data_IF_820872166945
#
_entry.id   IF_820872166945
#
_cell.length_a   1.000
_cell.length_b   1.000
_cell.length_c   1.000
_cell.angle_alpha   90.00
_cell.angle_beta   90.00
_cell.angle_gamma   90.00
#
_symmetry.space_group_name_H-M   'P 1'
#
loop_
_entity.id
_entity.type
_entity.pdbx_description
1 polymer ?
#
# COMPACT_ATOMS: atom_id res chain seq x y z
N UNK A 1 29.84 -8.52 -23.11
CA UNK A 1 28.87 -8.95 -23.84
C UNK A 1 28.03 -9.70 -23.23
N UNK A 2 27.06 -10.18 -23.95
CA UNK A 2 25.71 -10.76 -23.41
C UNK A 2 25.56 -12.35 -23.73
N UNK A 3 24.92 -13.12 -23.05
CA UNK A 3 25.28 -14.36 -23.15
C UNK A 3 23.67 -14.78 -25.04
N UNK A 4 24.52 -15.15 -25.42
CA UNK A 4 23.73 -15.69 -26.94
C UNK A 4 22.29 -15.81 -26.48
N UNK A 5 21.87 -16.58 -25.90
CA UNK A 5 20.17 -17.29 -25.49
C UNK A 5 19.64 -15.82 -24.78
N UNK A 6 20.30 -15.11 -23.96
CA UNK A 6 19.36 -14.33 -23.52
C UNK A 6 19.49 -13.23 -24.31
N UNK A 7 20.35 -13.08 -25.60
CA UNK A 7 19.96 -12.06 -26.55
C UNK A 7 19.16 -12.33 -27.47
N UNK A 8 18.65 -13.31 -27.69
CA UNK A 8 17.53 -14.10 -28.87
C UNK A 8 16.10 -13.60 -27.95
N UNK A 9 16.37 -14.20 -26.70
CA UNK A 9 14.86 -14.44 -25.99
C UNK A 9 14.55 -12.46 -25.70
N UNK A 10 15.39 -11.89 -25.56
CA UNK A 10 14.70 -10.35 -24.79
C UNK A 10 14.76 -9.59 -26.13
N UNK A 11 15.68 -9.46 -27.25
CA UNK A 11 15.97 -8.94 -28.17
C UNK A 11 15.23 -9.60 -29.36
N UNK A 12 13.92 -10.26 -29.50
CA UNK A 12 13.68 -10.92 -30.35
C UNK A 12 13.47 -9.72 -31.91
N UNK A 13 13.47 -8.65 -31.63
CA UNK A 13 13.54 -7.82 -32.74
C UNK A 13 14.92 -6.90 -32.97
N UNK A 14 16.05 -7.72 -33.59
CA UNK A 14 17.35 -7.33 -33.90
C UNK A 14 17.68 -6.12 -35.04
N UNK A 15 16.48 -4.80 -34.75
CA UNK A 15 16.85 -4.07 -35.62
C UNK A 15 17.66 -3.13 -34.73
N UNK A 16 18.49 -2.75 -34.54
CA UNK A 16 19.04 -1.07 -33.60
C UNK A 16 19.75 -0.75 -35.00
N UNK A 17 19.75 0.52 -34.51
CA UNK A 17 20.66 1.92 -35.60
C UNK A 17 21.78 1.27 -35.62
N UNK A 18 22.99 0.91 -36.41
CA UNK A 18 24.16 0.97 -35.82
C UNK A 18 24.96 2.60 -35.25
N UNK A 19 25.74 2.82 -34.53
CA UNK A 19 26.24 4.00 -33.84
C UNK A 19 26.63 5.05 -34.84
N UNK A 20 26.39 6.08 -35.15
CA UNK A 20 27.14 6.84 -36.28
C UNK A 20 28.53 7.32 -36.41
N UNK A 21 29.22 7.53 -36.64
CA UNK A 21 30.82 8.25 -36.59
C UNK A 21 31.00 9.20 -35.14
N UNK A 22 30.11 9.73 -35.36
CA UNK A 22 29.98 10.80 -34.34
C UNK A 22 30.08 10.21 -33.43
N UNK A 23 29.08 9.61 -32.86
CA UNK A 23 28.39 8.78 -31.56
C UNK A 23 30.01 8.13 -31.50
N UNK A 24 29.90 7.40 -31.92
CA UNK A 24 31.89 6.55 -31.69
C UNK A 24 32.82 7.62 -31.19
N UNK A 25 32.69 8.65 -32.14
CA UNK A 25 34.17 9.66 -31.59
C UNK A 25 33.77 10.59 -30.55
N UNK A 26 32.61 10.66 -29.62
CA UNK A 26 32.57 11.10 -28.88
C UNK A 26 32.20 10.32 -27.40
N UNK A 27 32.03 9.26 -27.39
CA UNK A 27 32.60 8.03 -26.52
C UNK A 27 33.91 7.76 -26.59
N UNK A 28 34.61 7.85 -27.63
CA UNK A 28 35.94 7.09 -27.80
C UNK A 28 36.63 8.60 -26.89
N UNK A 29 36.60 9.91 -27.42
CA UNK A 29 37.10 10.78 -26.28
C UNK A 29 36.74 11.14 -25.27
N UNK A 30 35.84 10.74 -25.21
CA UNK A 30 34.86 10.54 -23.18
C UNK A 30 36.11 9.70 -22.52
N UNK A 31 36.17 8.47 -23.16
CA UNK A 31 37.19 7.60 -22.44
C UNK A 31 38.08 7.28 -22.59
N UNK A 32 38.77 8.20 -23.48
CA UNK A 32 40.18 9.01 -23.61
C UNK A 32 40.40 9.89 -22.74
N UNK A 33 39.53 10.53 -22.28
CA UNK A 33 39.79 11.71 -21.18
C UNK A 33 39.76 10.95 -19.52
N UNK A 34 39.10 10.34 -19.51
CA UNK A 34 39.09 9.18 -18.17
C UNK A 34 39.91 8.03 -18.01
N UNK A 35 41.15 8.23 -18.85
CA UNK A 35 42.47 7.37 -19.17
C UNK A 35 42.14 5.97 -18.99
N UNK A 36 40.90 5.38 -19.71
CA UNK A 36 40.21 4.01 -19.98
C UNK A 36 40.06 3.35 -21.26
N UNK A 37 40.39 4.09 -22.45
CA UNK A 37 40.44 4.32 -23.80
C UNK A 37 41.29 3.28 -23.80
N UNK A 38 41.68 1.65 -24.23
CA UNK A 38 42.75 1.11 -24.68
C UNK A 38 43.52 0.03 -23.86
N UNK A 39 42.95 0.33 -22.22
CA UNK A 39 43.06 -0.59 -21.32
C UNK A 39 42.30 -1.89 -21.57
N UNK A 40 43.16 -3.06 -21.40
CA UNK A 40 42.53 -4.25 -21.51
C UNK A 40 41.93 -5.18 -19.99
N UNK A 41 40.91 -5.03 -20.12
CA UNK A 41 40.42 -5.97 -19.14
C UNK A 41 39.97 -7.60 -18.95
N UNK A 42 40.36 -8.00 -17.99
CA UNK A 42 40.34 -9.14 -17.78
C UNK A 42 38.91 -10.05 -18.98
N UNK A 43 38.92 -10.78 -19.09
CA UNK A 43 37.66 -11.30 -20.34
C UNK A 43 36.80 -12.35 -19.00
N UNK A 44 35.81 -11.69 -18.64
CA UNK A 44 34.93 -12.51 -17.80
C UNK A 44 34.15 -13.21 -18.61
N UNK A 45 34.07 -14.81 -18.41
CA UNK A 45 33.29 -16.08 -18.79
C UNK A 45 31.84 -15.82 -18.43
N UNK A 46 31.40 -15.56 -20.00
CA UNK A 46 29.69 -15.71 -19.82
C UNK A 46 29.12 -16.98 -19.65
N UNK A 47 28.41 -16.99 -18.39
CA UNK A 47 27.65 -18.64 -18.31
C UNK A 47 26.47 -18.64 -19.43
N UNK A 48 26.29 -19.24 -20.22
CA UNK A 48 25.29 -19.57 -21.04
C UNK A 48 24.19 -19.80 -20.14
N UNK A 49 22.52 -19.60 -20.28
CA UNK A 49 21.63 -20.04 -19.24
C UNK A 49 20.12 -19.68 -20.50
N UNK A 50 19.34 -20.79 -19.85
CA UNK A 50 18.36 -20.57 -20.81
C UNK A 50 17.32 -19.58 -20.19
N UNK A 51 17.07 -18.11 -20.29
CA UNK A 51 15.99 -17.57 -19.53
C UNK A 51 14.47 -17.93 -19.48
N UNK A 52 13.16 -17.83 -18.28
CA UNK A 52 11.97 -17.92 -19.01
C UNK A 52 11.54 -17.16 -19.93
N UNK A 53 10.63 -18.15 -20.21
CA UNK A 53 10.04 -16.86 -21.06
C UNK A 53 9.07 -15.55 -20.75
N UNK A 54 9.22 -14.70 -21.64
CA UNK A 54 8.48 -13.49 -21.81
C UNK A 54 7.04 -13.70 -21.67
N UNK A 55 6.52 -13.09 -20.54
CA UNK A 55 5.22 -12.95 -20.50
C UNK A 55 4.90 -11.66 -21.43
N UNK A 56 5.00 -11.80 -22.72
CA UNK A 56 4.86 -10.45 -23.79
C UNK A 56 5.98 -10.47 -24.74
N UNK A 57 6.43 -9.38 -25.44
CA UNK A 57 6.57 -9.35 -26.40
C UNK A 57 7.95 -9.16 -26.26
N UNK A 58 8.52 -7.88 -25.13
CA UNK A 58 9.38 -7.20 -24.86
C UNK A 58 9.98 -7.28 -23.45
N UNK A 59 10.75 -7.08 -22.53
CA UNK A 59 10.58 -6.76 -20.95
C UNK A 59 10.19 -5.75 -20.51
N UNK A 60 9.68 -4.80 -20.93
CA UNK A 60 8.39 -3.85 -20.34
C UNK A 60 6.99 -4.55 -20.39
N UNK A 61 6.98 -5.10 -21.47
CA UNK A 61 5.50 -6.14 -21.51
C UNK A 61 5.82 -6.97 -20.05
N UNK A 62 6.58 -7.61 -20.11
CA UNK A 62 6.87 -8.75 -19.21
C UNK A 62 6.64 -8.47 -17.88
N UNK A 63 7.37 -7.17 -17.47
CA UNK A 63 7.10 -6.76 -16.12
C UNK A 63 6.21 -6.24 -15.84
N UNK A 64 5.24 -5.58 -16.99
CA UNK A 64 4.00 -4.89 -16.56
C UNK A 64 2.77 -6.41 -16.91
N UNK A 65 3.40 -7.55 -17.66
CA UNK A 65 1.90 -8.45 -17.18
C UNK A 65 2.05 -9.52 -15.87
N UNK A 66 3.51 -9.66 -15.56
CA UNK A 66 3.70 -9.83 -14.20
C UNK A 66 3.44 -9.32 -12.76
N UNK A 67 3.54 -7.56 -13.00
CA UNK A 67 2.42 -6.86 -12.23
C UNK A 67 1.10 -7.18 -12.06
N UNK A 68 0.51 -7.25 -13.58
CA UNK A 68 -0.92 -7.26 -13.59
C UNK A 68 -0.97 -8.68 -13.04
N UNK A 69 -0.87 -9.79 -12.81
CA UNK A 69 -0.86 -10.72 -12.51
C UNK A 69 -0.90 -11.01 -11.08
N UNK A 70 0.18 -10.55 -10.36
CA UNK A 70 0.08 -10.31 -8.72
C UNK A 70 -0.89 -9.09 -8.55
N UNK A 71 -1.56 -8.18 -9.16
CA UNK A 71 -1.97 -6.81 -8.60
C UNK A 71 -3.50 -7.88 -9.07
N UNK A 72 -3.80 -8.65 -9.62
CA UNK A 72 -5.37 -9.22 -9.73
C UNK A 72 -5.43 -10.40 -8.91
N UNK A 73 -6.83 -10.68 -8.11
CA UNK A 73 -7.64 -10.34 -8.48
C UNK A 73 -7.79 -8.64 -7.85
N UNK A 74 -7.28 -8.50 -6.61
CA UNK A 74 -7.20 -7.02 -5.62
C UNK A 74 -7.32 -5.73 -6.10
N UNK A 75 -6.60 -5.66 -7.80
CA UNK A 75 -6.93 -4.03 -8.34
C UNK A 75 -8.15 -4.18 -8.50
N UNK A 76 -8.80 -4.94 -9.23
CA UNK A 76 -10.12 -4.89 -9.39
C UNK A 76 -11.26 -4.74 -8.54
N UNK A 77 -10.74 -5.61 -6.99
CA UNK A 77 -11.67 -4.94 -5.93
C UNK A 77 -11.74 -3.92 -5.51
N UNK A 78 -9.99 -2.91 -5.72
CA UNK A 78 -9.96 -1.91 -5.25
C UNK A 78 -10.87 -0.92 -5.83
N UNK A 79 -10.32 -0.88 -7.37
CA UNK A 79 -11.35 -0.50 -8.59
C UNK A 79 -13.00 -0.42 -7.72
N UNK A 80 -13.63 -1.41 -7.83
CA UNK A 80 -15.15 -1.59 -8.18
C UNK A 80 -15.10 -0.77 -6.04
N UNK A 81 -14.29 -1.12 -4.99
CA UNK A 81 -14.92 -0.67 -3.86
C UNK A 81 -14.63 1.11 -4.13
N UNK A 82 -13.76 1.27 -4.65
CA UNK A 82 -13.73 3.24 -4.93
C UNK A 82 -14.78 3.90 -5.26
N UNK A 83 -15.55 2.78 -6.19
CA UNK A 83 -16.67 3.73 -7.25
C UNK A 83 -18.12 3.30 -6.21
N UNK A 84 -18.18 2.74 -5.02
CA UNK A 84 -19.36 2.62 -4.24
C UNK A 84 -19.38 3.72 -3.43
N UNK A 85 -20.68 4.76 -3.77
CA UNK A 85 -21.29 6.25 -3.21
C UNK A 85 -21.10 5.36 -1.40
N UNK A 86 -21.05 6.88 -0.44
CA UNK A 86 -20.49 6.92 0.84
C UNK A 86 -21.83 6.24 1.21
N UNK A 87 -23.11 6.70 0.97
CA UNK A 87 -24.33 6.42 1.12
C UNK A 87 -24.78 4.58 1.00
N UNK A 88 -23.89 4.37 0.44
CA UNK A 88 -24.10 2.87 0.28
C UNK A 88 -23.45 2.05 1.46
N UNK A 89 -22.50 2.02 2.44
CA UNK A 89 -22.19 1.94 3.61
C UNK A 89 -23.06 1.65 4.90
N UNK A 90 -22.85 0.60 5.66
CA UNK A 90 -23.51 0.39 6.68
C UNK A 90 -23.25 1.85 7.62
N UNK A 91 -24.28 1.85 8.15
CA UNK A 91 -24.30 3.34 9.28
C UNK A 91 -23.15 3.04 10.59
N UNK A 92 -22.26 3.84 11.52
CA UNK A 92 -21.73 3.45 11.71
C UNK A 92 -22.46 2.78 12.80
N UNK A 93 -21.78 1.54 13.86
CA UNK A 93 -23.08 1.21 15.28
C UNK A 93 -23.59 2.50 15.93
N UNK A 94 -24.67 2.31 16.63
CA UNK A 94 -25.00 3.24 17.61
C UNK A 94 -23.81 3.24 19.07
N UNK A 95 -23.50 3.97 20.00
CA UNK A 95 -22.85 3.68 20.78
C UNK A 95 -23.96 2.43 21.97
N UNK A 96 -25.21 2.50 22.16
CA UNK A 96 -25.92 1.33 22.99
C UNK A 96 -25.80 0.36 22.11
N UNK A 97 -25.40 -0.13 20.76
CA UNK A 97 -25.40 -1.06 20.24
C UNK A 97 -24.50 -1.95 20.56
N UNK A 98 -23.14 -1.33 20.54
CA UNK A 98 -21.33 -1.89 21.00
C UNK A 98 -21.66 -2.42 21.99
N UNK A 99 -20.81 -4.01 21.99
CA UNK A 99 -20.83 -4.81 22.71
C UNK A 99 -19.01 -4.89 22.98
N UNK A 100 -18.81 -4.91 24.28
CA UNK A 100 -18.23 -5.14 24.88
C UNK A 100 -17.71 -7.01 24.86
N UNK A 101 -17.39 -7.44 23.73
CA UNK A 101 -17.31 -8.88 24.07
C UNK A 101 -16.32 -9.82 22.90
N UNK A 102 -15.77 -10.82 23.76
CA UNK A 102 -14.51 -11.14 23.18
C UNK A 102 -14.52 -11.40 21.41
N UNK A 103 -13.59 -11.50 20.63
CA UNK A 103 -13.95 -11.78 19.02
C UNK A 103 -14.66 -10.42 18.39
N UNK A 104 -15.10 -11.28 17.16
CA UNK A 104 -15.89 -10.38 15.94
C UNK A 104 -16.78 -10.46 16.66
N UNK A 105 -17.27 -8.93 16.65
CA UNK A 105 -18.87 -8.65 16.87
C UNK A 105 -19.52 -8.35 15.18
N UNK A 106 -20.48 -8.92 14.36
CA UNK A 106 -20.79 -8.04 13.00
C UNK A 106 -22.23 -7.39 13.34
N UNK A 107 -22.21 -5.97 12.54
CA UNK A 107 -22.82 -5.46 12.95
C UNK A 107 -23.98 -5.18 11.51
N UNK A 108 -24.79 -5.01 11.01
CA UNK A 108 -25.51 -5.70 9.88
C UNK A 108 -26.55 -4.21 9.71
N UNK A 109 -27.00 -3.74 8.58
CA UNK A 109 -27.64 -2.25 8.29
C UNK A 109 -29.21 -1.84 8.89
N UNK A 110 -29.54 -3.51 9.34
CA UNK A 110 -31.10 -3.37 9.80
C UNK A 110 -31.03 -3.16 11.84
N UNK A 111 -29.28 -3.23 11.91
CA UNK A 111 -29.47 -3.16 13.11
C UNK A 111 -29.29 -4.33 13.86
N UNK A 112 -29.28 -5.63 13.61
CA UNK A 112 -28.74 -6.72 14.08
C UNK A 112 -27.50 -6.53 14.17
N UNK A 113 -27.06 -7.88 15.19
CA UNK A 113 -25.80 -8.15 15.77
C UNK A 113 -25.57 -9.33 15.74
N UNK A 114 -24.38 -10.27 15.91
CA UNK A 114 -23.52 -11.45 15.27
C UNK A 114 -22.54 -11.66 16.05
N UNK A 115 -22.19 -12.45 17.03
CA UNK A 115 -21.15 -12.97 17.23
C UNK A 115 -20.34 -13.50 15.86
N UNK A 116 -19.56 -13.40 15.29
CA UNK A 116 -18.63 -14.34 14.53
C UNK A 116 -17.03 -14.59 14.60
N UNK A 117 -16.71 -15.48 13.94
CA UNK A 117 -15.40 -16.26 14.08
C UNK A 117 -14.10 -15.26 13.76
N UNK A 118 -14.79 -14.97 12.10
CA UNK A 118 -14.06 -13.74 11.35
C UNK A 118 -15.07 -12.99 10.87
N UNK A 119 -14.88 -11.75 10.27
CA UNK A 119 -15.45 -11.02 9.25
C UNK A 119 -15.99 -12.11 7.83
N UNK A 120 -17.52 -11.51 7.22
CA UNK A 120 -17.88 -12.96 6.56
C UNK A 120 -17.20 -13.11 5.70
N UNK A 121 -17.48 -14.34 4.09
CA UNK A 121 -16.63 -14.77 3.30
C UNK A 121 -17.43 -13.29 2.17
N UNK A 122 -17.81 -13.40 2.13
CA UNK A 122 -18.75 -12.53 1.09
C UNK A 122 -18.51 -10.63 1.04
N UNK A 123 -17.71 -10.70 2.39
CA UNK A 123 -17.19 -9.32 2.78
C UNK A 123 -15.70 -9.35 2.06
N UNK A 124 -15.63 -9.55 0.73
CA UNK A 124 -14.09 -9.45 0.56
C UNK A 124 -13.68 -8.20 0.14
N UNK A 125 -13.55 -7.11 0.55
CA UNK A 125 -13.18 -5.72 0.80
C UNK A 125 -13.05 -5.11 1.91
N UNK A 126 -12.43 -4.93 3.01
CA UNK A 126 -12.36 -4.34 4.64
C UNK A 126 -11.53 -2.75 4.74
N UNK A 127 -11.99 -2.02 5.14
CA UNK A 127 -11.51 -1.06 5.54
C UNK A 127 -10.92 -1.35 7.27
N UNK A 128 -10.17 -1.07 7.67
CA UNK A 128 -9.59 -1.94 8.74
C UNK A 128 -8.68 -0.53 9.80
N UNK A 129 -8.84 -0.76 10.80
CA UNK A 129 -7.68 -0.35 12.44
C UNK A 129 -7.77 -1.18 13.67
N UNK A 130 -6.85 -1.01 14.46
CA UNK A 130 -6.47 -1.57 15.70
C UNK A 130 -6.27 -0.27 16.33
N UNK A 131 -6.77 -0.34 17.45
CA UNK A 131 -6.17 0.01 18.94
C UNK A 131 -5.67 -0.48 19.70
N UNK A 132 -3.88 -0.56 20.35
CA UNK A 132 -3.03 -1.73 21.33
C UNK A 132 -2.86 -0.47 22.16
N UNK A 133 -3.16 -1.12 23.65
CA UNK A 133 -2.71 -0.02 24.78
C UNK A 133 -1.17 -0.37 24.75
N UNK A 134 -0.21 0.82 24.16
CA UNK A 134 1.06 0.42 23.92
C UNK A 134 1.78 0.58 25.01
N UNK A 135 1.74 0.90 26.30
CA UNK A 135 2.59 0.73 27.15
C UNK A 135 2.46 -0.95 28.14
N UNK A 136 1.33 -1.35 27.93
CA UNK A 136 0.82 -2.37 28.61
C UNK A 136 1.68 -3.68 27.29
N UNK A 137 1.23 -3.46 26.19
CA UNK A 137 1.05 -4.62 25.77
C UNK A 137 1.34 -4.36 24.00
N UNK A 138 2.20 -4.74 23.15
CA UNK A 138 2.51 -4.53 21.68
C UNK A 138 0.83 -5.16 20.52
N UNK A 139 0.14 -5.77 20.91
CA UNK A 139 -1.15 -6.99 20.91
C UNK A 139 -2.42 -5.92 21.22
N UNK A 140 -3.31 -6.33 20.02
CA UNK A 140 -4.50 -5.85 19.41
C UNK A 140 -5.12 -6.04 21.35
N UNK A 141 -5.99 -4.59 21.76
CA UNK A 141 -7.33 -4.68 22.17
C UNK A 141 -8.40 -4.28 21.53
N UNK A 142 -8.48 -3.34 20.99
CA UNK A 142 -9.55 -3.36 20.15
C UNK A 142 -9.65 -3.24 18.21
N UNK A 143 -10.17 -3.68 17.28
CA UNK A 143 -10.04 -3.03 15.90
C UNK A 143 -11.68 -3.02 15.26
N UNK A 144 -11.54 -1.98 14.44
CA UNK A 144 -12.60 -2.11 13.86
C UNK A 144 -12.41 -2.57 12.12
N UNK A 145 -13.21 -3.26 11.91
CA UNK A 145 -13.93 -2.99 9.90
C UNK A 145 -14.98 -3.14 9.49
N UNK A 146 -14.83 -2.01 8.34
CA UNK A 146 -16.08 -1.52 7.44
C UNK A 146 -16.04 -2.61 6.46
N UNK A 147 -17.08 -3.21 5.72
CA UNK A 147 -17.01 -3.82 4.56
C UNK A 147 -18.27 -2.84 3.69
N UNK A 148 -18.62 -3.27 2.81
CA UNK A 148 -19.79 -2.97 2.44
C UNK A 148 -21.22 -3.20 2.92
N UNK A 149 -21.08 -4.49 3.23
CA UNK A 149 -22.14 -5.12 3.90
C UNK A 149 -22.42 -5.06 5.26
N UNK A 150 -21.44 -4.71 6.03
CA UNK A 150 -21.46 -4.32 7.84
C UNK A 150 -19.99 -3.64 8.39
N UNK A 151 -20.70 -3.69 9.02
CA UNK A 151 -19.53 -2.84 10.47
C UNK A 151 -19.25 -4.39 11.06
N UNK A 152 -17.54 -4.57 11.75
CA UNK A 152 -16.98 -5.67 12.41
C UNK A 152 -16.32 -4.79 13.57
N UNK A 153 -16.46 -5.01 15.15
CA UNK A 153 -15.65 -5.06 16.21
C UNK A 153 -14.75 -6.47 16.64
N UNK A 154 -14.15 -6.11 17.12
CA UNK A 154 -13.07 -7.03 17.33
C UNK A 154 -12.86 -6.51 18.87
N UNK A 155 -12.94 -7.10 19.94
CA UNK A 155 -12.47 -7.01 21.36
C UNK A 155 -11.30 -8.25 21.64
N UNK A 156 -10.55 -8.00 22.25
CA UNK A 156 -9.07 -8.81 22.55
C UNK A 156 -10.42 -9.53 23.97
N UNK A 157 -9.73 -10.61 23.98
CA UNK A 157 -10.13 -11.51 25.16
C UNK A 157 -9.56 -10.78 26.42
N UNK A 158 -8.50 -10.81 26.14
CA UNK A 158 -7.33 -9.61 27.44
C UNK A 158 -8.25 -8.37 27.85
N UNK A 159 -8.86 -7.78 27.09
CA UNK A 159 -9.62 -6.22 27.46
C UNK A 159 -10.73 -7.01 28.09
N UNK A 160 -11.32 -8.08 27.34
CA UNK A 160 -12.91 -8.02 28.09
C UNK A 160 -12.89 -9.13 29.05
N UNK A 161 -11.41 -9.73 29.54
CA UNK A 161 -11.61 -10.62 31.12
C UNK A 161 -11.46 -11.70 30.75
N UNK A 162 -11.57 -12.20 29.39
CA UNK A 162 -11.92 -13.65 29.28
C UNK A 162 -10.61 -14.28 29.01
N UNK A 163 -9.36 -13.81 29.25
CA UNK A 163 -8.32 -14.01 29.10
C UNK A 163 -7.17 -13.35 29.78
N UNK A 164 -6.53 -13.98 30.53
CA UNK A 164 -5.28 -13.31 31.62
C UNK A 164 -3.91 -12.66 30.88
N UNK A 165 -3.98 -13.48 29.33
CA UNK A 165 -2.95 -12.87 28.88
C UNK A 165 -3.24 -12.12 27.80
N UNK A 166 -2.08 -10.67 27.04
CA UNK A 166 -2.54 -9.97 26.36
C UNK A 166 -2.15 -10.43 24.74
N UNK A 167 -1.86 -11.64 24.44
CA UNK A 167 -1.06 -12.09 22.97
C UNK A 167 -1.64 -12.41 22.37
N UNK A 168 -3.12 -12.07 21.84
CA UNK A 168 -4.29 -12.25 21.06
C UNK A 168 -3.85 -11.76 20.15
N UNK A 169 -4.29 -12.68 18.51
CA UNK A 169 -4.08 -11.71 17.52
C UNK A 169 -5.66 -11.83 16.46
N UNK A 170 -6.18 -10.75 15.88
CA UNK A 170 -7.05 -10.41 15.01
C UNK A 170 -7.14 -11.87 13.67
N UNK A 171 -7.94 -13.08 13.76
CA UNK A 171 -8.10 -13.49 12.72
C UNK A 171 -9.25 -13.05 11.30
N UNK A 172 -8.21 -12.78 10.35
CA UNK A 172 -9.48 -12.63 9.42
C UNK A 172 -10.05 -13.69 8.43
N UNK A 173 -9.59 -14.52 8.46
CA UNK A 173 -9.88 -16.02 7.68
C UNK A 173 -9.92 -16.96 8.38
N UNK A 174 -11.02 -17.71 8.36
CA UNK A 174 -11.88 -19.04 8.90
C UNK A 174 -10.52 -19.94 8.57
N UNK A 175 -9.97 -21.28 9.28
CA UNK A 175 -8.86 -21.95 8.86
C UNK A 175 -10.01 -23.04 8.96
N UNK A 176 -11.03 -23.13 8.83
CA UNK A 176 -11.89 -24.10 8.60
C UNK A 176 -12.54 -24.42 7.11
N UNK A 177 -12.38 -23.40 6.67
CA UNK A 177 -12.59 -22.76 5.19
C UNK A 177 -11.75 -23.41 4.47
N UNK A 178 -11.97 -24.34 3.40
CA UNK A 178 -10.92 -24.83 2.33
C UNK A 178 -10.73 -24.39 1.00
N UNK A 179 -11.77 -22.88 0.61
CA UNK A 179 -11.43 -22.29 -0.38
C UNK A 179 -11.40 -20.79 0.05
N UNK A 180 -10.39 -20.47 0.30
CA UNK A 180 -10.06 -19.08 0.45
C UNK A 180 -10.26 -17.82 -0.63
N UNK A 181 -11.25 -17.47 -0.76
CA UNK A 181 -11.72 -16.23 -1.59
C UNK A 181 -10.67 -14.96 -1.36
N UNK A 182 -10.00 -14.78 -2.49
CA UNK A 182 -9.48 -13.16 -2.23
C UNK A 182 -9.77 -12.03 -1.13
N UNK A 183 -9.23 -11.75 -0.18
CA UNK A 183 -9.14 -10.46 0.11
C UNK A 183 -8.74 -9.30 0.26
N UNK A 184 -9.06 -8.03 0.40
CA UNK A 184 -8.40 -7.23 -0.30
C UNK A 184 -8.78 -6.39 1.60
N UNK A 185 -7.39 -6.33 2.32
CA UNK A 185 -7.39 -5.12 3.44
C UNK A 185 -7.11 -3.43 3.01
N UNK A 186 -8.06 -2.49 3.20
CA UNK A 186 -7.61 -1.26 3.01
C UNK A 186 -7.40 -0.63 4.37
N UNK A 187 -6.25 0.32 5.23
CA UNK A 187 -5.99 0.43 5.44
C UNK A 187 -4.80 1.85 5.42
N UNK A 188 -4.65 3.02 6.73
CA UNK A 188 -4.14 4.31 6.55
C UNK A 188 -3.05 4.05 7.47
N UNK A 189 -1.41 3.26 6.69
CA UNK A 189 -0.62 2.77 7.90
C UNK A 189 -0.73 1.58 7.94
N UNK A 190 -1.30 0.84 7.13
CA UNK A 190 -1.83 -0.38 7.25
C UNK A 190 -0.43 -1.97 7.57
N UNK A 191 0.00 -1.24 7.90
CA UNK A 191 1.47 -1.56 8.29
C UNK A 191 1.48 -2.22 9.35
N UNK A 192 1.00 -1.20 10.38
CA UNK A 192 1.09 -1.12 11.93
C UNK A 192 -0.19 -2.31 12.41
N UNK A 193 -1.34 -2.25 11.73
CA UNK A 193 -2.54 -2.90 11.88
C UNK A 193 -2.08 -4.29 11.83
N UNK A 194 -1.85 -4.27 10.43
CA UNK A 194 -1.30 -5.94 9.49
C UNK A 194 -0.94 -6.64 11.06
N UNK A 195 0.71 -5.81 11.74
CA UNK A 195 0.97 -6.81 12.25
C UNK A 195 0.87 -7.41 13.31
N UNK A 196 -0.49 -7.53 13.32
CA UNK A 196 -1.52 -7.90 14.64
C UNK A 196 -2.58 -8.68 13.94
N UNK A 197 -2.35 -8.93 12.96
CA UNK A 197 -3.51 -10.21 12.32
C UNK A 197 -2.86 -11.09 12.36
N UNK A 198 -3.92 -12.44 12.67
CA UNK A 198 -2.85 -13.71 13.15
C UNK A 198 -2.42 -14.44 11.77
N UNK A 199 -3.07 -14.28 10.51
CA UNK A 199 -2.73 -14.95 8.97
C UNK A 199 -1.04 -14.42 9.41
N UNK A 200 -0.92 -13.52 9.24
CA UNK A 200 1.02 -12.59 9.05
C UNK A 200 1.70 -13.92 10.17
N UNK A 201 1.72 -14.47 10.76
CA UNK A 201 1.90 -15.43 11.46
C UNK A 201 2.02 -16.72 10.88
N UNK A 202 1.18 -17.18 10.00
CA UNK A 202 1.39 -18.17 9.12
C UNK A 202 2.60 -18.96 8.00
N UNK A 203 2.76 -19.93 7.93
CA UNK A 203 3.92 -20.34 6.66
C UNK A 203 3.18 -20.11 5.58
N UNK A 204 1.89 -20.51 5.03
CA UNK A 204 1.59 -20.44 4.14
C UNK A 204 0.01 -19.74 4.21
N UNK A 205 0.35 -18.23 3.71
CA UNK A 205 -0.56 -17.12 3.77
C UNK A 205 -1.85 -17.92 3.00
N UNK A 206 -2.91 -16.95 3.65
CA UNK A 206 -4.41 -16.96 2.86
C UNK A 206 -4.21 -15.78 1.55
N UNK A 207 -4.97 -15.85 0.94
CA UNK A 207 -5.27 -14.80 -0.31
C UNK A 207 -5.39 -13.27 0.27
N UNK A 208 -5.14 -12.63 1.03
CA UNK A 208 -4.87 -11.56 2.04
C UNK A 208 -3.99 -10.55 1.02
N UNK A 209 -4.61 -9.82 0.66
CA UNK A 209 -3.63 -8.12 0.11
C UNK A 209 -3.83 -6.97 1.00
N UNK A 210 -3.17 -6.03 1.13
CA UNK A 210 -3.20 -5.00 2.17
C UNK A 210 -3.08 -3.76 0.83
N UNK A 211 -3.72 -2.91 0.75
CA UNK A 211 -3.57 -1.28 0.44
C UNK A 211 -3.71 -0.17 1.39
N UNK A 212 -2.71 0.16 1.76
CA UNK A 212 -2.01 1.48 2.55
C UNK A 212 -2.65 3.11 1.58
N UNK A 213 -3.23 3.11 2.48
CA UNK A 213 -3.87 4.73 2.07
C UNK A 213 -3.14 5.70 1.91
N UNK A 214 -1.81 5.21 3.06
CA UNK A 214 -1.09 6.80 3.49
C UNK A 214 0.32 6.43 2.44
N UNK A 215 0.78 5.30 2.06
CA UNK A 215 1.56 5.13 0.92
C UNK A 215 1.14 5.32 -0.43
N UNK A 216 -0.24 5.09 -0.90
CA UNK A 216 -0.72 5.52 -1.92
C UNK A 216 -0.22 7.06 -2.02
N UNK A 217 -1.20 7.79 -0.85
CA UNK A 217 -1.13 9.18 -0.79
C UNK A 217 0.53 9.83 -1.15
N UNK A 218 1.72 8.98 -0.58
CA UNK A 218 2.80 9.04 -0.42
C UNK A 218 3.26 9.42 -2.02
N UNK A 219 2.86 8.02 -2.46
CA UNK A 219 3.34 7.80 -4.28
C UNK A 219 3.26 8.96 -5.15
N UNK A 220 1.59 9.79 -4.31
CA UNK A 220 1.23 11.06 -5.56
C UNK A 220 1.34 12.33 -5.33
N UNK A 221 1.05 12.67 -4.20
CA UNK A 221 0.99 13.85 -3.57
C UNK A 221 1.46 14.48 -1.86
N UNK A 222 2.65 13.36 -1.80
CA UNK A 222 3.10 13.20 -0.37
C UNK A 222 4.46 14.31 -0.61
N UNK A 223 4.75 14.95 0.52
CA UNK A 223 6.24 15.73 0.29
C UNK A 223 7.39 14.80 1.17
N UNK A 224 8.30 15.40 0.24
CA UNK A 224 9.69 14.95 0.65
C UNK A 224 10.50 15.69 2.08
N UNK A 225 11.55 14.87 2.32
CA UNK A 225 11.58 15.18 4.35
C UNK A 225 11.92 16.99 4.27
N UNK A 226 12.57 17.55 2.90
CA UNK A 226 12.89 18.83 3.11
C UNK A 226 11.60 19.95 3.06
N UNK A 227 10.24 19.29 2.02
CA UNK A 227 9.15 19.93 1.72
C UNK A 227 7.89 20.13 2.82
N UNK A 228 8.13 18.79 3.84
CA UNK A 228 7.57 18.94 4.85
C UNK A 228 7.72 19.93 6.21
N UNK A 229 8.97 20.39 6.17
CA UNK A 229 9.35 21.27 6.64
C UNK A 229 8.46 23.21 6.44
N UNK A 230 9.04 23.01 4.87
CA UNK A 230 8.59 24.13 4.76
C UNK A 230 6.75 24.75 4.57
N UNK A 231 6.04 23.39 4.26
CA UNK A 231 4.83 22.97 4.41
C UNK A 231 4.02 23.29 5.94
N UNK A 232 4.87 22.67 7.21
CA UNK A 232 4.46 23.21 8.73
C UNK A 232 4.50 25.01 8.84
N UNK A 233 5.60 25.42 8.09
CA UNK A 233 5.50 26.69 8.30
C UNK A 233 4.48 27.58 7.20
N UNK A 234 4.35 27.31 6.26
CA UNK A 234 3.60 27.99 5.59
C UNK A 234 1.99 27.66 6.26
N UNK A 235 1.70 26.11 6.56
CA UNK A 235 0.73 25.91 6.78
C UNK A 235 0.28 26.77 8.64
N UNK A 236 0.77 26.93 9.11
CA UNK A 236 1.46 27.75 9.97
C UNK A 236 0.97 29.13 9.92
N UNK A 237 1.80 29.83 9.16
CA UNK A 237 1.21 31.32 8.46
C UNK A 237 -0.26 31.68 7.64
N UNK A 238 -0.29 30.69 7.17
CA UNK A 238 -2.13 30.26 6.91
C UNK A 238 -3.03 30.22 7.90
N UNK A 239 -2.81 29.55 8.93
CA UNK A 239 -3.41 29.82 10.08
C UNK A 239 -3.00 31.18 11.01
N UNK A 240 -2.00 31.04 11.26
CA UNK A 240 -1.95 32.94 11.50
C UNK A 240 -2.20 34.50 10.86
N UNK A 241 -2.60 33.75 9.75
CA UNK A 241 -3.00 34.97 8.25
C UNK A 241 -1.74 36.44 8.43
N UNK A 242 -0.63 35.63 8.19
CA UNK A 242 0.94 36.18 8.23
C UNK A 242 0.96 36.63 6.83
N UNK A 243 0.35 37.44 6.31
CA UNK A 243 0.38 38.42 5.11
C UNK A 243 2.04 38.75 4.03
N UNK A 244 2.76 39.05 5.05
CA UNK A 244 3.86 39.12 4.64
C UNK A 244 4.87 37.64 4.35
N UNK A 245 4.47 36.54 5.72
CA UNK A 245 5.28 35.16 4.52
C UNK A 245 4.63 34.66 3.65
N UNK A 246 3.43 34.76 3.34
CA UNK A 246 2.76 34.32 2.41
C UNK A 246 2.90 35.03 1.09
N UNK A 247 3.04 36.71 1.15
CA UNK A 247 3.48 36.93 0.03
C UNK A 247 4.74 36.72 -0.74
N UNK A 248 6.54 36.73 0.38
CA UNK A 248 7.56 36.46 -0.17
C UNK A 248 7.49 34.84 -0.23
N UNK A 249 6.47 33.68 -0.09
CA UNK A 249 6.72 32.80 -0.34
C UNK A 249 5.46 31.78 -1.03
N UNK A 250 5.19 33.16 -2.34
CA UNK A 250 4.20 33.18 -3.02
C UNK A 250 4.30 31.89 -4.24
N UNK A 251 5.67 31.88 -4.37
CA UNK A 251 5.49 30.76 -5.55
C UNK A 251 6.05 29.43 -4.78
N UNK A 252 6.54 29.24 -3.80
CA UNK A 252 6.35 28.31 -2.70
C UNK A 252 5.28 27.66 -2.65
N UNK A 253 3.95 28.58 -2.52
CA UNK A 253 2.58 28.24 -2.05
C UNK A 253 1.74 27.49 -3.25
N UNK A 254 2.31 27.04 -4.43
CA UNK A 254 2.42 26.36 -5.28
C UNK A 254 2.12 24.89 -5.31
N UNK A 255 3.34 24.31 -4.76
CA UNK A 255 3.26 22.94 -4.01
C UNK A 255 2.14 22.84 -2.89
N UNK A 256 1.88 23.46 -2.23
CA UNK A 256 0.89 23.33 -1.16
C UNK A 256 -0.53 23.01 -1.65
N UNK A 257 -1.25 22.93 -3.09
CA UNK A 257 -2.42 22.92 -3.38
C UNK A 257 -2.55 21.84 -4.17
N UNK A 258 -1.35 20.86 -4.37
CA UNK A 258 -1.25 19.40 -4.79
C UNK A 258 -0.27 19.02 -4.31
N UNK A 259 -0.52 18.66 -2.55
CA UNK A 259 0.54 17.76 -1.79
C UNK A 259 0.07 18.16 -0.33
N UNK A 260 0.15 17.74 0.68
CA UNK A 260 0.06 17.66 1.93
C UNK A 260 0.98 16.48 2.78
N UNK A 261 0.54 17.11 3.99
CA UNK A 261 1.37 15.85 4.80
C UNK A 261 0.45 14.18 4.81
N UNK A 262 1.15 13.28 5.35
CA UNK A 262 1.07 11.98 5.35
C UNK A 262 -0.35 11.33 6.46
N UNK A 263 -0.42 12.50 7.40
CA UNK A 263 -1.33 11.89 8.33
C UNK A 263 -3.08 11.70 8.10
N UNK A 264 -3.74 10.50 8.42
CA UNK A 264 -4.87 10.38 7.98
C UNK A 264 -6.09 11.39 8.22
N UNK A 265 -5.92 12.68 8.84
CA UNK A 265 -6.56 13.96 8.92
C UNK A 265 -5.98 14.62 7.45
N UNK A 266 -5.08 14.90 7.38
CA UNK A 266 -4.07 15.53 5.96
C UNK A 266 -4.48 14.83 5.27
N UNK A 267 -4.60 13.76 4.75
CA UNK A 267 -4.64 13.30 3.48
C UNK A 267 -6.21 12.52 3.35
N UNK A 268 -7.02 12.77 3.74
CA UNK A 268 -8.60 13.38 4.16
C UNK A 268 -9.07 14.34 3.48
N UNK A 269 -8.74 15.22 4.71
CA UNK A 269 -8.71 16.63 3.93
C UNK A 269 -8.19 17.24 2.77
N UNK A 270 -7.15 16.63 2.61
CA UNK A 270 -6.51 17.06 0.71
C UNK A 270 -7.73 16.50 -0.53
N UNK A 271 -7.68 14.99 -0.56
CA UNK A 271 -8.92 14.37 -1.43
C UNK A 271 -10.34 14.56 -0.96
N UNK A 272 -10.73 14.07 0.80
CA UNK A 272 -12.17 14.03 0.52
C UNK A 272 -13.00 15.78 1.20
N UNK A 273 -12.03 16.50 1.38
CA UNK A 273 -12.09 18.16 2.20
C UNK A 273 -12.75 17.61 3.24
N UNK A 274 -12.77 16.51 3.72
CA UNK A 274 -13.18 16.05 5.59
C UNK A 274 -12.20 16.86 6.09
N UNK A 275 -12.87 17.37 7.16
CA UNK A 275 -12.00 17.93 8.49
C UNK A 275 -12.48 17.06 9.59
N UNK A 276 -11.26 16.33 10.42
CA UNK A 276 -11.52 15.57 11.43
C UNK A 276 -11.07 16.12 12.55
#
# INVERSE_FOLDING_TARGET
MLAPQLLSSIFKRQRFSQATNEQIKISVDHLKSQNIYGKQGEPVEMADFDPPELLGSNIEEHFYNIGALAAQPYLQMAEQFAQIHGNSFPKIPAQELWLMQSGWTRYDRDGSRQRVRVPAAEDGVLVFDVEVLVPDSPFPVLAAATSQNAWYMWVSPYLSGDSPHPRHLIPLTDPDTVDHEPRLVIGHNVGYDRARIQEERQLKRPPIAFLDTMSLHVSNSGLCSRQRLFWMRYSRAKKENDEEYLQLNADTGKFFDVSSLNSLSEVARHYCRIEM
#
